data_IF_038791075304
#
_entry.id   IF_038791075304
#
_cell.length_a   1.000
_cell.length_b   1.000
_cell.length_c   1.000
_cell.angle_alpha   90.00
_cell.angle_beta   90.00
_cell.angle_gamma   90.00
#
_symmetry.space_group_name_H-M   'P 1'
#
loop_
_entity.id
_entity.type
_entity.pdbx_description
1 polymer ?
#
# COMPACT_ATOMS: atom_id res chain seq x y z
N UNK A 1 4.02 -9.81 9.09
CA UNK A 1 2.56 -8.67 8.96
C UNK A 1 3.01 -8.24 7.87
N UNK A 2 4.18 -7.24 8.42
CA UNK A 2 4.62 -5.90 7.55
C UNK A 2 4.88 -6.42 5.84
N UNK A 3 5.41 -8.01 5.95
CA UNK A 3 5.89 -8.50 4.46
C UNK A 3 4.50 -8.63 3.89
N UNK A 4 3.20 -9.11 4.40
CA UNK A 4 1.96 -9.44 3.92
C UNK A 4 1.34 -7.68 3.47
N UNK A 5 1.36 -6.61 4.55
CA UNK A 5 0.66 -5.49 3.91
C UNK A 5 1.54 -4.77 3.16
N UNK A 6 3.24 -4.66 2.89
CA UNK A 6 3.55 -4.28 1.71
C UNK A 6 3.32 -5.39 0.92
N UNK A 7 3.18 -6.74 0.84
CA UNK A 7 2.44 -7.34 -0.41
C UNK A 7 1.43 -6.71 -0.80
N UNK A 8 0.29 -6.58 -0.18
CA UNK A 8 -0.71 -6.26 -0.35
C UNK A 8 -0.98 -4.71 -1.18
N UNK A 9 -0.48 -3.55 -0.34
CA UNK A 9 0.03 -2.22 -1.02
C UNK A 9 1.03 -2.20 -2.03
N UNK A 10 1.82 -2.93 -2.71
CA UNK A 10 2.30 -3.22 -4.04
C UNK A 10 1.10 -3.93 -4.98
N UNK A 11 0.51 -4.23 -4.29
CA UNK A 11 -0.52 -5.20 -5.66
C UNK A 11 -1.49 -3.94 -5.89
N UNK A 12 -1.76 -3.13 -4.49
CA UNK A 12 -2.84 -2.28 -4.75
C UNK A 12 -1.93 -1.26 -5.92
N UNK A 13 -1.01 -0.65 -5.41
CA UNK A 13 -0.34 0.62 -6.45
C UNK A 13 0.22 0.51 -7.59
N UNK A 14 0.48 -1.44 -7.97
CA UNK A 14 0.80 -1.85 -9.27
C UNK A 14 -1.08 -2.10 -9.94
N UNK A 15 -1.74 -2.04 -9.30
CA UNK A 15 -2.86 -2.38 -10.08
C UNK A 15 -3.62 -0.51 -10.60
N UNK A 16 -3.33 -0.20 -9.02
CA UNK A 16 -3.53 1.68 -9.45
C UNK A 16 -2.60 1.99 -10.90
N UNK A 17 -1.24 2.17 -10.76
CA UNK A 17 -0.22 2.73 -12.00
C UNK A 17 -0.79 2.05 -13.34
N UNK A 18 -1.29 0.99 -13.30
CA UNK A 18 -2.19 0.10 -15.03
C UNK A 18 -3.15 0.57 -14.79
N UNK A 19 -4.11 0.78 -14.09
CA UNK A 19 -5.53 1.75 -14.09
C UNK A 19 -5.45 3.03 -14.61
N UNK A 20 -4.29 3.35 -14.43
CA UNK A 20 -4.03 4.75 -15.19
C UNK A 20 -3.07 4.80 -16.24
N UNK A 21 -2.98 3.85 -16.97
CA UNK A 21 -2.26 3.50 -17.98
C UNK A 21 -0.79 3.61 -18.08
N UNK A 22 -0.07 3.80 -16.89
CA UNK A 22 1.37 3.53 -16.51
C UNK A 22 1.92 2.37 -16.26
N UNK A 23 3.24 2.30 -16.97
CA UNK A 23 3.94 0.46 -16.99
C UNK A 23 4.42 0.48 -15.44
N UNK A 24 3.63 -0.20 -14.28
CA UNK A 24 4.18 -0.51 -13.00
C UNK A 24 5.10 -0.86 -13.04
N UNK A 25 6.07 -1.48 -14.05
CA UNK A 25 7.63 -1.89 -13.79
C UNK A 25 8.86 -0.67 -14.17
N UNK A 26 8.25 -0.23 -14.38
CA UNK A 26 9.14 0.81 -14.95
C UNK A 26 9.29 2.63 -13.99
N UNK A 27 10.36 2.16 -12.98
CA UNK A 27 10.73 2.74 -12.04
C UNK A 27 11.81 3.99 -12.00
N UNK A 28 11.52 4.79 -11.18
CA UNK A 28 12.37 6.25 -11.44
C UNK A 28 13.73 5.81 -10.08
N UNK A 29 13.20 5.92 -8.64
CA UNK A 29 14.30 5.17 -7.32
C UNK A 29 14.95 4.07 -7.37
N UNK A 30 13.57 2.94 -6.89
CA UNK A 30 14.15 1.16 -7.25
C UNK A 30 14.28 0.68 -8.66
N UNK A 31 16.12 0.46 -8.54
CA UNK A 31 16.80 -0.46 -9.99
C UNK A 31 15.42 -1.14 -10.79
N UNK A 32 15.64 -0.92 -11.75
CA UNK A 32 15.01 -1.88 -12.73
C UNK A 32 15.76 -3.14 -12.90
N UNK A 33 14.72 -4.27 -12.37
CA UNK A 33 14.84 -5.96 -12.43
C UNK A 33 13.61 -6.72 -12.80
N UNK A 34 13.98 -7.66 -13.89
CA UNK A 34 12.71 -8.24 -14.66
C UNK A 34 11.87 -8.92 -13.52
N UNK A 35 10.63 -8.79 -13.47
CA UNK A 35 9.42 -9.22 -12.60
C UNK A 35 9.33 -8.59 -11.52
N UNK A 36 10.27 -7.42 -11.33
CA UNK A 36 10.00 -6.46 -9.81
C UNK A 36 9.08 -5.32 -10.82
N UNK A 37 7.66 -4.93 -10.11
CA UNK A 37 7.08 -3.78 -10.34
C UNK A 37 7.73 -2.66 -9.81
N UNK A 38 8.87 -1.79 -10.42
CA UNK A 38 10.37 -1.00 -9.83
C UNK A 38 8.82 0.27 -9.46
N UNK A 39 7.94 0.55 -10.29
CA UNK A 39 7.25 1.84 -9.95
C UNK A 39 6.30 1.67 -9.03
N UNK A 40 5.42 0.14 -8.77
CA UNK A 40 4.76 0.36 -7.78
C UNK A 40 5.18 0.02 -6.28
N UNK A 41 6.93 -0.08 -5.95
CA UNK A 41 7.52 0.16 -5.02
C UNK A 41 7.58 1.70 -4.71
N UNK A 42 8.22 2.56 -6.14
CA UNK A 42 8.09 3.95 -5.94
C UNK A 42 6.79 4.28 -5.16
N UNK A 43 5.78 4.48 -5.85
CA UNK A 43 4.69 5.00 -5.48
C UNK A 43 4.12 4.34 -4.14
N UNK A 44 4.58 3.49 -3.93
CA UNK A 44 4.37 2.68 -2.55
C UNK A 44 5.25 3.19 -1.36
N UNK A 45 5.95 3.98 -1.79
CA UNK A 45 7.23 4.78 -0.62
C UNK A 45 6.30 5.44 0.54
N UNK A 46 5.72 6.66 -0.19
CA UNK A 46 5.11 7.73 0.56
C UNK A 46 3.59 6.74 1.39
N UNK A 47 3.34 5.78 1.16
CA UNK A 47 1.91 5.00 1.59
C UNK A 47 2.50 4.03 2.97
N UNK A 48 3.97 3.91 2.77
CA UNK A 48 4.45 2.62 3.52
C UNK A 48 4.50 2.81 5.35
N UNK A 49 4.84 3.87 5.45
CA UNK A 49 4.54 4.13 6.99
C UNK A 49 3.38 4.58 7.60
N UNK A 50 2.18 5.42 6.56
CA UNK A 50 1.29 6.13 7.21
C UNK A 50 0.03 5.00 6.77
N UNK A 51 -0.20 4.10 6.11
CA UNK A 51 -1.31 3.29 5.46
C UNK A 51 -0.69 1.82 5.98
N UNK A 52 0.22 1.22 5.53
CA UNK A 52 0.90 0.03 6.20
C UNK A 52 1.45 -0.30 7.64
N UNK A 53 2.31 0.57 7.56
CA UNK A 53 2.93 -0.23 9.47
C UNK A 53 2.23 0.95 10.47
N UNK A 54 0.71 2.12 9.78
CA UNK A 54 0.10 2.41 10.95
C UNK A 54 -1.16 1.52 11.08
N UNK A 55 -1.53 0.67 10.08
CA UNK A 55 -2.31 -0.39 9.78
C UNK A 55 -1.67 -1.67 11.01
N UNK A 56 -0.66 -2.12 10.59
CA UNK A 56 -0.19 -3.15 11.50
C UNK A 56 0.25 -2.75 12.80
N UNK A 57 0.62 -1.51 13.46
CA UNK A 57 0.70 -1.09 14.72
C UNK A 57 -0.51 -1.07 15.16
N UNK A 58 -1.74 -0.74 14.43
CA UNK A 58 -3.48 -0.75 14.88
C UNK A 58 -3.64 -2.00 15.48
N UNK A 59 -3.22 -2.94 13.94
CA UNK A 59 -3.60 -4.58 14.86
C UNK A 59 -3.04 -4.80 15.97
N UNK A 60 -1.44 -4.78 16.20
CA UNK A 60 -1.15 -5.19 17.46
C UNK A 60 -1.65 -4.54 18.51
N UNK A 61 -1.77 -3.12 18.83
CA UNK A 61 -2.37 -2.28 20.10
C UNK A 61 -3.90 -2.73 20.08
N UNK A 62 -4.35 -3.00 19.09
CA UNK A 62 -6.13 -3.33 19.37
C UNK A 62 -6.14 -4.67 19.75
N UNK A 63 -5.20 -5.43 19.80
CA UNK A 63 -5.00 -7.45 19.99
C UNK A 63 -5.74 -8.01 18.71
N UNK A 64 -5.88 -7.18 17.56
CA UNK A 64 -6.70 -7.57 16.26
C UNK A 64 -6.02 -8.78 15.55
N UNK A 65 -4.73 -9.06 15.86
CA UNK A 65 -3.48 -10.53 15.86
C UNK A 65 -2.63 -10.55 16.88
N UNK A 66 -2.73 -11.73 17.72
CA UNK A 66 -2.22 -11.88 18.70
C UNK A 66 -1.05 -13.18 18.38
N UNK A 67 -0.57 -13.61 19.49
CA UNK A 67 0.67 -14.60 18.96
C UNK A 67 -0.17 -15.85 18.38
N UNK A 68 -1.08 -16.30 19.20
CA UNK A 68 -1.95 -17.80 18.50
C UNK A 68 -2.11 -17.59 16.81
N UNK A 69 -2.31 -16.60 16.15
CA UNK A 69 -2.56 -16.29 15.09
C UNK A 69 -1.19 -16.35 14.28
N UNK A 70 -0.48 -17.12 14.67
CA UNK A 70 1.11 -17.53 14.25
C UNK A 70 1.76 -19.09 14.24
N UNK A 71 2.29 -19.31 13.27
CA UNK A 71 2.84 -20.45 13.52
C UNK A 71 4.49 -20.17 12.73
N UNK A 72 5.40 -20.53 13.69
CA UNK A 72 6.89 -20.88 13.42
C UNK A 72 7.23 -21.80 12.86
N UNK A 73 7.79 -22.25 11.09
CA UNK A 73 8.56 -23.27 11.17
C UNK A 73 9.94 -23.70 11.46
N UNK A 74 9.81 -25.03 11.12
CA UNK A 74 11.24 -25.24 11.60
C UNK A 74 12.71 -24.50 11.08
N UNK A 75 12.70 -24.12 9.42
CA UNK A 75 13.55 -22.91 8.95
C UNK A 75 13.48 -21.94 9.58
N UNK A 76 13.10 -21.29 10.59
CA UNK A 76 12.69 -20.12 11.52
C UNK A 76 11.47 -19.52 10.46
N UNK A 77 10.90 -19.77 9.84
CA UNK A 77 9.86 -18.64 9.14
C UNK A 77 8.51 -18.67 10.29
N UNK A 78 8.19 -17.09 10.12
CA UNK A 78 6.80 -16.85 10.79
C UNK A 78 5.91 -16.49 10.16
N UNK A 79 4.77 -17.09 10.13
CA UNK A 79 3.45 -17.24 8.99
C UNK A 79 2.50 -16.72 10.00
N UNK A 80 1.23 -16.08 9.45
CA UNK A 80 0.02 -16.63 10.14
C UNK A 80 -0.44 -18.16 10.13
N UNK A 81 -1.46 -18.14 10.16
CA UNK A 81 -2.35 -19.74 10.59
C UNK A 81 -3.11 -18.97 9.45
N UNK A 82 -4.30 -19.41 9.36
CA UNK A 82 -5.09 -19.40 8.11
C UNK A 82 -6.35 -18.52 9.05
N UNK A 83 -6.76 -18.97 9.94
CA UNK A 83 -7.60 -18.00 10.85
C UNK A 83 -6.92 -16.36 10.78
N UNK A 84 -5.43 -16.47 11.39
CA UNK A 84 -5.00 -14.85 11.70
C UNK A 84 -4.81 -14.56 10.40
N UNK A 85 -4.19 -15.25 8.70
CA UNK A 85 -4.61 -14.48 7.89
C UNK A 85 -5.84 -14.00 7.25
N UNK A 86 -6.76 -14.83 7.80
CA UNK A 86 -8.19 -14.23 7.60
C UNK A 86 -9.02 -13.22 8.23
N UNK A 87 -8.37 -12.67 9.22
CA UNK A 87 -8.50 -11.69 10.21
C UNK A 87 -7.61 -10.84 9.53
N UNK A 88 -6.46 -10.70 9.34
CA UNK A 88 -5.63 -9.76 8.02
C UNK A 88 -6.33 -9.12 7.45
N UNK A 89 -6.88 -10.33 6.30
CA UNK A 89 -7.02 -9.72 5.59
C UNK A 89 -8.83 -9.08 5.65
N UNK A 90 -9.31 -9.56 6.69
CA UNK A 90 -10.50 -8.98 6.59
C UNK A 90 -10.51 -7.40 7.55
N UNK A 91 -9.74 -7.16 7.88
CA UNK A 91 -9.02 -6.18 8.90
C UNK A 91 -8.61 -4.98 7.68
N UNK A 92 -7.72 -5.43 6.50
CA UNK A 92 -6.92 -4.69 5.70
C UNK A 92 -8.57 -4.45 4.49
N UNK A 93 -9.08 -4.81 4.27
CA UNK A 93 -10.42 -4.41 3.24
C UNK A 93 -11.43 -3.37 4.67
N UNK A 94 -11.56 -4.03 5.54
CA UNK A 94 -12.05 -2.35 6.06
C UNK A 94 -11.30 -1.60 6.50
N UNK A 95 -9.84 -1.51 6.32
CA UNK A 95 -9.06 -0.46 6.81
C UNK A 95 -9.68 0.37 5.51
N UNK A 96 -9.68 -0.54 3.75
CA UNK A 96 -9.65 0.11 2.85
C UNK A 96 -10.83 1.21 2.60
N UNK A 97 -12.04 0.99 3.06
CA UNK A 97 -12.81 1.61 3.11
C UNK A 97 -13.61 3.02 4.28
N UNK A 98 -12.34 2.52 4.93
CA UNK A 98 -12.26 3.86 5.75
C UNK A 98 -12.22 5.00 5.07
N UNK A 99 -12.93 6.24 5.35
CA UNK A 99 -13.04 7.66 4.89
C UNK A 99 -11.86 8.25 5.06
N UNK A 100 -11.11 9.35 4.15
CA UNK A 100 -9.85 10.15 4.52
C UNK A 100 -10.16 11.61 3.79
N UNK A 101 -10.19 12.59 4.12
CA UNK A 101 -9.59 13.89 2.83
C UNK A 101 -8.23 13.59 2.56
N UNK A 102 -8.24 13.41 1.34
CA UNK A 102 -6.56 13.50 0.62
C UNK A 102 -6.29 14.95 0.49
N UNK A 103 -5.17 15.08 1.81
CA UNK A 103 -4.11 16.30 2.07
C UNK A 103 -3.83 17.04 0.63
N UNK A 104 -3.58 16.98 -0.41
CA UNK A 104 -3.40 17.50 -1.92
C UNK A 104 -4.82 18.16 -2.70
N UNK A 105 -6.14 17.13 -2.51
CA UNK A 105 -6.87 17.00 -3.77
C UNK A 105 -7.95 18.17 -2.75
N UNK A 106 -7.80 17.84 -1.36
CA UNK A 106 -9.04 18.56 -0.60
C UNK A 106 -10.32 17.56 -0.26
N UNK A 107 -10.70 16.30 -1.27
CA UNK A 107 -11.35 15.47 -1.42
C UNK A 107 -11.57 14.59 -0.80
N UNK A 108 -12.96 14.11 -0.19
CA UNK A 108 -13.25 13.00 0.46
C UNK A 108 -13.45 11.25 -0.32
N UNK A 109 -11.87 10.78 -0.15
CA UNK A 109 -12.17 9.34 -0.56
C UNK A 109 -11.70 8.50 0.12
N UNK A 110 -11.80 6.83 0.08
CA UNK A 110 -11.39 5.94 0.86
C UNK A 110 -9.86 5.61 0.79
N UNK A 111 -9.18 5.34 1.86
CA UNK A 111 -7.74 4.88 1.89
C UNK A 111 -7.32 3.67 0.79
N UNK A 112 -8.53 2.89 0.43
CA UNK A 112 -8.61 2.11 -0.79
C UNK A 112 -8.43 2.78 -2.04
N UNK A 113 -8.46 3.56 -2.18
CA UNK A 113 -8.59 4.80 -3.83
C UNK A 113 -7.42 5.97 -3.49
N UNK A 114 -6.50 5.99 -1.95
CA UNK A 114 -5.23 6.91 -2.19
C UNK A 114 -4.15 6.24 -3.50
N UNK A 115 -3.77 5.08 -3.28
CA UNK A 115 -3.04 4.62 -4.61
C UNK A 115 -3.17 4.95 -6.02
N UNK A 116 -4.69 4.97 -6.20
CA UNK A 116 -5.55 5.47 -7.41
C UNK A 116 -4.99 6.79 -7.38
N UNK A 117 -5.54 7.28 -6.78
CA UNK A 117 -5.79 9.17 -6.94
C UNK A 117 -4.05 9.63 -6.87
N UNK A 118 -3.05 9.14 -6.49
CA UNK A 118 -1.51 9.41 -6.69
C UNK A 118 -1.30 8.44 -7.80
N UNK A 119 -1.41 7.60 -8.11
CA UNK A 119 -1.15 7.44 -9.55
C UNK A 119 -1.58 8.17 -10.70
N UNK A 120 -3.07 8.38 -10.76
CA UNK A 120 -3.25 10.10 -11.67
C UNK A 120 -2.19 11.02 -11.12
N UNK A 121 -2.41 11.26 -10.23
CA UNK A 121 -1.05 12.64 -10.25
C UNK A 121 0.02 12.28 -11.21
N UNK A 122 0.39 11.45 -10.56
CA UNK A 122 1.79 10.93 -11.36
C UNK A 122 1.42 11.23 -12.63
N UNK A 123 0.12 10.08 -13.02
CA UNK A 123 0.83 10.31 -14.60
C UNK A 123 0.49 11.63 -15.33
N UNK A 124 -0.77 12.72 -14.54
CA UNK A 124 -0.46 13.78 -14.76
C UNK A 124 0.26 14.55 -15.46
N UNK A 125 1.35 14.40 -13.79
CA UNK A 125 2.70 15.51 -13.80
C UNK A 125 3.49 14.62 -15.18
N UNK A 126 3.59 13.18 -15.74
CA UNK A 126 4.18 12.87 -17.03
C UNK A 126 4.13 13.35 -18.16
N UNK A 127 2.65 14.12 -18.36
CA UNK A 127 2.19 14.30 -19.48
C UNK A 127 2.44 15.93 -19.10
N UNK A 128 3.00 16.20 -19.11
CA UNK A 128 2.98 18.00 -18.20
C UNK A 128 2.30 18.73 -17.94
N UNK A 129 0.59 17.81 -17.40
CA UNK A 129 -0.61 18.43 -17.27
C UNK A 129 -0.45 18.95 -15.67
N UNK A 130 0.74 18.74 -15.19
CA UNK A 130 0.95 19.53 -13.54
C UNK A 130 2.38 19.70 -13.31
N UNK A 131 2.59 20.77 -13.25
CA UNK A 131 4.18 21.44 -13.19
C UNK A 131 4.93 20.52 -12.28
N UNK A 132 4.68 20.00 -10.66
CA UNK A 132 4.73 18.99 -10.16
C UNK A 132 4.30 18.10 -9.42
N UNK A 133 4.81 16.77 -9.34
CA UNK A 133 4.08 15.63 -8.69
C UNK A 133 3.70 15.90 -7.11
N UNK A 134 2.77 15.78 -6.70
CA UNK A 134 2.68 16.38 -5.10
C UNK A 134 2.54 14.51 -4.44
N UNK A 135 3.38 14.82 -3.59
CA UNK A 135 3.69 13.27 -2.49
C UNK A 135 2.31 13.45 -1.50
N UNK A 136 2.23 12.01 -1.37
CA UNK A 136 1.02 11.92 -0.25
C UNK A 136 1.78 12.27 1.27
N UNK A 137 1.25 13.32 1.62
CA UNK A 137 2.32 14.28 2.70
C UNK A 137 0.70 13.81 3.81
N UNK A 138 0.72 12.98 4.83
CA UNK A 138 -0.25 12.41 5.96
C UNK A 138 0.02 13.45 7.36
N UNK A 139 -0.64 13.90 8.01
CA UNK A 139 -0.45 14.74 9.42
C UNK A 139 -0.71 13.66 10.63
#
# INVERSE_FOLDING_TARGET
MLSLAYTLLAHDTSAALEGVGLDAYVGFLHRDRPGRASLALDLMEELRGVYADKFVLSLINKKGIQKEDFVRKENGAVLLTEDGRKKFLTAWQSKKQEKITHPYLGEKITWGLVPYAQALLLARHLRNDLDEYPPFLWK
#
